data_IF_540973385367
#
_entry.id   IF_540973385367
#
_cell.length_a   1.000
_cell.length_b   1.000
_cell.length_c   1.000
_cell.angle_alpha   90.00
_cell.angle_beta   90.00
_cell.angle_gamma   90.00
#
_symmetry.space_group_name_H-M   'P 1'
#
loop_
_entity.id
_entity.type
_entity.pdbx_description
1 polymer ?
#
# COMPACT_ATOMS: atom_id res chain seq x y z
N UNK A 1 -6.96 2.64 -30.48
CA UNK A 1 -6.89 3.08 -28.98
C UNK A 1 -7.84 3.74 -27.94
N UNK A 2 -8.43 3.27 -26.80
CA UNK A 2 -9.38 4.52 -26.46
C UNK A 2 -9.00 5.49 -25.77
N UNK A 3 -9.09 6.70 -26.17
CA UNK A 3 -8.23 8.05 -26.44
C UNK A 3 -9.17 8.26 -24.81
N UNK A 4 -8.58 9.03 -23.72
CA UNK A 4 -9.18 8.91 -22.50
C UNK A 4 -9.71 10.98 -22.79
N UNK A 5 -10.71 10.88 -22.33
CA UNK A 5 -11.06 11.84 -22.39
C UNK A 5 -11.17 12.70 -20.71
N UNK A 6 -10.02 13.14 -20.59
CA UNK A 6 -9.56 13.87 -19.33
C UNK A 6 -10.41 14.82 -18.53
N UNK A 7 -11.51 15.80 -19.36
CA UNK A 7 -12.62 16.52 -18.60
C UNK A 7 -13.68 15.92 -18.64
N UNK A 8 -13.90 15.24 -18.83
CA UNK A 8 -14.79 14.29 -18.37
C UNK A 8 -14.71 12.91 -17.54
N UNK A 9 -13.62 12.70 -17.13
CA UNK A 9 -12.95 11.38 -16.00
C UNK A 9 -13.47 12.15 -14.38
N UNK A 10 -13.73 10.96 -14.01
CA UNK A 10 -14.51 11.43 -12.35
C UNK A 10 -13.31 11.64 -11.81
N UNK A 11 -13.52 12.30 -10.60
CA UNK A 11 -12.43 13.32 -9.72
C UNK A 11 -11.37 12.09 -9.27
N UNK A 12 -12.04 10.87 -9.07
CA UNK A 12 -10.93 9.97 -8.36
C UNK A 12 -9.94 9.11 -9.18
N UNK A 13 -10.92 9.21 -10.66
CA UNK A 13 -9.73 8.76 -11.62
C UNK A 13 -8.75 9.38 -11.88
N UNK A 14 -8.95 10.57 -12.49
CA UNK A 14 -7.95 11.64 -12.42
C UNK A 14 -7.12 11.63 -11.05
N UNK A 15 -7.28 11.42 -10.42
CA UNK A 15 -6.41 11.51 -8.96
C UNK A 15 -4.99 10.42 -9.19
N UNK A 16 -5.81 9.30 -9.32
CA UNK A 16 -5.26 7.83 -10.16
C UNK A 16 -4.22 8.13 -11.34
N UNK A 17 -4.64 9.13 -12.06
CA UNK A 17 -4.06 9.11 -13.43
C UNK A 17 -2.95 10.30 -13.48
N UNK A 18 -2.62 10.97 -12.58
CA UNK A 18 -2.14 11.90 -12.09
C UNK A 18 -0.92 11.42 -11.20
N UNK A 19 -1.51 10.24 -10.19
CA UNK A 19 -0.25 9.67 -9.47
C UNK A 19 0.19 8.36 -10.28
N UNK A 20 0.01 7.99 -11.71
CA UNK A 20 0.38 7.31 -12.26
C UNK A 20 1.50 8.13 -13.58
N UNK A 21 1.65 9.62 -13.98
CA UNK A 21 2.27 10.36 -14.63
C UNK A 21 1.72 10.29 -16.03
N UNK A 22 0.16 10.30 -15.73
CA UNK A 22 -0.63 10.51 -16.60
C UNK A 22 -0.93 9.28 -17.76
N UNK A 23 -0.13 7.72 -17.09
CA UNK A 23 -0.26 6.74 -17.76
C UNK A 23 -1.51 6.28 -17.91
N UNK A 24 -2.00 6.14 -19.15
CA UNK A 24 -3.61 5.80 -19.79
C UNK A 24 -3.68 4.70 -19.81
N UNK A 25 -2.72 3.80 -20.16
CA UNK A 25 -2.83 2.03 -19.96
C UNK A 25 -2.92 1.51 -18.56
N UNK A 26 -2.34 2.01 -17.65
CA UNK A 26 -2.10 1.96 -16.59
C UNK A 26 -3.51 2.06 -15.97
N UNK A 27 -3.86 3.59 -16.47
CA UNK A 27 -5.28 3.56 -15.53
C UNK A 27 -6.84 2.89 -16.18
N UNK A 28 -6.21 2.50 -17.38
CA UNK A 28 -7.22 1.31 -17.84
C UNK A 28 -7.58 0.12 -17.35
N UNK A 29 -5.94 -0.30 -17.03
CA UNK A 29 -5.89 -1.94 -16.57
C UNK A 29 -6.64 -1.63 -15.02
N UNK A 30 -6.68 -0.71 -14.35
CA UNK A 30 -7.23 -0.22 -13.43
C UNK A 30 -8.71 -0.51 -13.08
N UNK A 31 -9.31 0.33 -14.17
CA UNK A 31 -10.52 0.87 -13.97
C UNK A 31 -11.13 -1.05 -14.68
N UNK A 32 -10.43 -1.60 -15.54
CA UNK A 32 -11.12 -2.78 -16.35
C UNK A 32 -11.09 -3.82 -15.19
N UNK A 33 -9.78 -4.00 -14.23
CA UNK A 33 -9.89 -4.89 -12.85
C UNK A 33 -10.69 -4.73 -11.90
N UNK A 34 -11.24 -3.27 -11.52
CA UNK A 34 -11.17 -2.82 -10.38
C UNK A 34 -13.19 -2.68 -10.20
N UNK A 35 -13.79 -2.59 -11.76
CA UNK A 35 -14.75 -1.70 -12.17
C UNK A 35 -15.94 -2.91 -11.63
N UNK A 36 -17.43 -2.01 -11.11
CA UNK A 36 -17.94 -3.04 -10.36
C UNK A 36 -18.28 -3.46 -9.12
N UNK A 37 -16.95 -2.88 -8.33
CA UNK A 37 -16.95 -2.41 -7.34
C UNK A 37 -16.76 -1.12 -6.24
N UNK A 38 -17.55 -1.19 -4.98
CA UNK A 38 -17.18 0.32 -4.53
C UNK A 38 -16.15 -0.18 -3.40
N UNK A 39 -14.71 0.57 -3.63
CA UNK A 39 -13.26 0.38 -3.14
C UNK A 39 -13.50 1.03 -2.27
N UNK A 40 -12.90 1.01 -1.03
CA UNK A 40 -12.46 1.90 0.16
C UNK A 40 -10.89 1.81 0.24
N UNK A 41 -10.12 2.66 -0.12
CA UNK A 41 -8.92 2.91 -0.01
C UNK A 41 -8.44 2.78 1.77
N UNK A 42 -7.43 1.72 1.73
CA UNK A 42 -7.18 1.90 3.59
C UNK A 42 -6.55 2.75 3.99
N UNK A 43 -6.20 3.41 5.22
CA UNK A 43 -5.58 4.28 5.72
C UNK A 43 -4.36 3.87 6.01
N UNK A 44 -3.78 2.47 5.84
CA UNK A 44 -2.29 2.15 5.85
C UNK A 44 -2.19 1.56 4.72
N UNK A 45 -0.88 1.96 3.91
CA UNK A 45 -0.68 1.03 2.85
C UNK A 45 0.10 -0.50 3.34
N UNK A 46 0.36 -0.80 4.17
CA UNK A 46 0.85 -2.36 4.67
C UNK A 46 -0.02 -2.36 5.69
N UNK A 47 -0.96 -3.30 5.32
CA UNK A 47 -1.72 -4.24 6.90
C UNK A 47 -0.53 -5.14 8.01
N UNK A 48 -1.24 -4.81 9.02
CA UNK A 48 -0.47 -5.54 10.04
C UNK A 48 -0.15 -6.93 10.51
N UNK A 49 -1.27 -7.15 9.39
CA UNK A 49 -0.91 -9.25 10.09
C UNK A 49 0.04 -9.49 8.92
N UNK A 50 0.46 -9.14 8.19
CA UNK A 50 1.72 -8.95 6.81
C UNK A 50 2.90 -8.67 7.66
N UNK A 51 2.95 -7.23 7.67
CA UNK A 51 3.90 -6.83 8.28
C UNK A 51 4.40 -7.34 9.80
N UNK A 52 3.51 -8.03 10.12
CA UNK A 52 3.96 -8.77 11.61
C UNK A 52 4.83 -9.94 10.87
N UNK A 53 4.39 -10.96 9.87
CA UNK A 53 4.83 -11.66 9.14
C UNK A 53 6.36 -11.13 9.28
N UNK A 54 6.63 -10.30 8.20
CA UNK A 54 7.61 -9.99 7.46
C UNK A 54 8.61 -9.54 9.32
N UNK A 55 8.38 -9.19 10.06
CA UNK A 55 8.99 -8.73 11.14
C UNK A 55 9.39 -9.84 11.82
N UNK A 56 8.02 -10.52 12.42
CA UNK A 56 8.62 -12.28 13.32
C UNK A 56 9.82 -12.83 12.08
N UNK A 57 9.81 -13.03 10.97
CA UNK A 57 10.16 -14.25 10.54
C UNK A 57 11.86 -13.25 10.13
N UNK A 58 12.15 -11.97 9.92
CA UNK A 58 13.14 -11.54 9.90
C UNK A 58 14.34 -11.49 11.44
N UNK A 59 13.58 -11.55 12.25
CA UNK A 59 14.33 -11.70 13.86
C UNK A 59 14.69 -12.74 14.01
N UNK A 60 14.17 -13.76 13.62
CA UNK A 60 14.61 -15.02 13.72
C UNK A 60 16.07 -15.59 13.28
N UNK A 61 16.49 -14.48 12.11
CA UNK A 61 17.60 -14.43 11.13
C UNK A 61 18.79 -13.84 11.89
N UNK A 62 18.25 -12.03 12.10
CA UNK A 62 18.97 -11.08 12.20
C UNK A 62 18.37 -10.24 13.10
N UNK A 63 19.12 -9.17 13.84
CA UNK A 63 18.80 -8.03 14.55
C UNK A 63 17.70 -7.23 13.49
N UNK A 64 17.06 -6.62 13.96
CA UNK A 64 16.06 -5.78 13.38
C UNK A 64 16.13 -4.09 14.12
N UNK A 65 16.85 -3.15 13.06
CA UNK A 65 16.19 -1.73 13.71
C UNK A 65 15.08 -1.48 13.77
N UNK A 66 14.39 -1.10 14.54
CA UNK A 66 13.01 -0.61 14.87
C UNK A 66 12.64 0.44 14.65
N UNK A 67 13.58 1.44 14.51
CA UNK A 67 13.19 3.05 14.27
C UNK A 67 13.31 2.83 12.04
N UNK A 68 13.92 2.21 11.42
CA UNK A 68 13.87 1.56 10.20
C UNK A 68 12.55 1.12 9.69
N UNK A 69 12.68 -0.22 10.46
CA UNK A 69 10.59 -0.77 9.69
C UNK A 69 9.83 0.00 10.67
N UNK A 70 9.91 0.45 11.41
CA UNK A 70 8.80 1.46 12.10
C UNK A 70 8.54 2.80 10.91
N UNK A 71 9.93 3.27 10.68
CA UNK A 71 9.53 4.31 9.17
C UNK A 71 8.84 3.66 8.06
N UNK A 72 9.42 2.00 7.19
CA UNK A 72 9.22 1.59 6.01
C UNK A 72 7.99 1.31 6.24
N UNK A 73 7.41 1.30 7.18
CA UNK A 73 5.91 -0.08 7.13
C UNK A 73 5.00 1.43 7.88
N UNK A 74 5.31 2.33 8.33
CA UNK A 74 4.75 3.06 8.80
C UNK A 74 3.63 2.42 9.85
N UNK A 75 4.28 2.29 10.71
CA UNK A 75 4.07 1.77 12.30
C UNK A 75 4.93 2.31 13.51
N UNK A 76 4.23 2.64 14.72
CA UNK A 76 4.66 3.00 16.02
C UNK A 76 5.65 2.18 15.90
N UNK A 77 7.13 2.55 16.43
CA UNK A 77 8.36 1.75 16.98
C UNK A 77 7.84 1.20 18.44
N UNK A 78 6.08 1.25 19.25
CA UNK A 78 6.45 0.56 20.22
C UNK A 78 5.51 -0.63 19.57
N UNK A 79 4.78 -0.83 18.62
CA UNK A 79 4.01 -1.41 17.72
C UNK A 79 5.34 -2.63 16.77
N UNK A 80 5.87 -1.79 16.86
CA UNK A 80 7.44 -2.98 16.01
C UNK A 80 7.75 -3.37 17.30
N UNK A 81 8.07 -3.01 18.38
CA UNK A 81 8.99 -3.71 19.69
C UNK A 81 7.71 -4.72 20.08
N UNK A 82 6.41 -4.45 19.94
CA UNK A 82 5.73 -5.83 20.80
C UNK A 82 6.09 -7.17 19.69
N UNK A 83 5.55 -7.08 18.21
CA UNK A 83 5.63 -7.50 17.47
C UNK A 83 6.93 -8.54 17.62
N UNK A 84 8.00 -7.59 17.96
CA UNK A 84 9.34 -8.83 17.84
C UNK A 84 9.39 -9.66 19.06
N UNK A 85 8.77 -8.97 20.55
CA UNK A 85 8.36 -9.91 21.71
C UNK A 85 7.93 -10.79 21.39
N UNK A 86 6.66 -10.72 20.37
CA UNK A 86 5.24 -11.88 20.41
C UNK A 86 6.39 -13.04 19.99
N UNK A 87 8.00 -13.22 19.57
CA UNK A 87 8.54 -14.08 18.49
C UNK A 87 8.41 -15.53 19.37
N UNK A 88 8.36 -15.24 20.91
CA UNK A 88 8.37 -16.18 22.27
C UNK A 88 7.60 -17.73 21.90
#
# INVERSE_FOLDING_TARGET
MTEINIEALHPTYLEIFNALDKDEVALLNIFKRMSGQQINLPVHLYTSDAVKKIIQDKAKHTNIDVSEEAGRFDYSRRWIRSVIKDIK
#
